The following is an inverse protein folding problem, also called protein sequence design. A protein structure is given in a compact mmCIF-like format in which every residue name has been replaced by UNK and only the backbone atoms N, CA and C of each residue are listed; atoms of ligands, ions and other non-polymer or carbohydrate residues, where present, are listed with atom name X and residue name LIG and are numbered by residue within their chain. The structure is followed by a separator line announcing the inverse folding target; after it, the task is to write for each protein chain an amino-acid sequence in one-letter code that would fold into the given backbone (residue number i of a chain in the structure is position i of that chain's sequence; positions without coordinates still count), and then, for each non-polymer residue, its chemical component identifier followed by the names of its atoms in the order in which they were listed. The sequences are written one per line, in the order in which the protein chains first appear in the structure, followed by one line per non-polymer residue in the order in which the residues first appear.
data_IF_427535756156
#
_entry.id   IF_427535756156
#
_cell.length_a   1.000
_cell.length_b   1.000
_cell.length_c   1.000
_cell.angle_alpha   90.00
_cell.angle_beta   90.00
_cell.angle_gamma   90.00
#
_symmetry.space_group_name_H-M   'P 1'
#
loop_
_entity.id
_entity.type
_entity.pdbx_description
1 polymer ?
#
# COMPACT_ATOMS: atom_id res chain seq x y z
N UNK A 1 17.49 17.56 -1.85
CA UNK A 1 18.54 17.20 -0.67
C UNK A 1 19.39 16.33 -1.58
N UNK A 2 21.07 17.27 -1.56
CA UNK A 2 22.12 17.10 -2.48
C UNK A 2 22.81 15.70 -1.42
N UNK A 3 22.49 14.51 -2.82
CA UNK A 3 23.24 13.32 -2.55
C UNK A 3 24.63 13.19 -3.49
N UNK A 4 25.45 13.13 -2.60
CA UNK A 4 26.59 13.19 -3.51
C UNK A 4 27.69 11.92 -3.44
N UNK A 5 26.81 11.00 -4.65
CA UNK A 5 27.86 9.70 -4.67
C UNK A 5 29.41 10.31 -5.78
N UNK A 6 30.62 9.39 -5.41
CA UNK A 6 31.84 9.57 -5.26
C UNK A 6 32.18 10.39 -7.02
N UNK A 7 31.47 10.04 -8.17
CA UNK A 7 31.31 10.27 -9.21
C UNK A 7 30.13 11.13 -9.83
N UNK A 8 29.51 11.74 -9.40
CA UNK A 8 28.05 12.24 -9.62
C UNK A 8 27.40 13.26 -8.65
N UNK A 9 26.97 14.43 -9.47
CA UNK A 9 26.08 15.55 -8.50
C UNK A 9 25.18 16.08 -9.42
N UNK A 10 24.31 16.13 -8.58
CA UNK A 10 22.87 16.20 -8.81
C UNK A 10 22.95 18.02 -8.98
N UNK A 11 22.32 18.40 -9.85
CA UNK A 11 22.03 20.01 -10.60
C UNK A 11 20.94 20.82 -10.27
N UNK A 12 19.82 20.32 -10.58
CA UNK A 12 18.67 20.78 -10.46
C UNK A 12 17.29 19.40 -11.22
N UNK A 13 16.02 19.76 -10.16
CA UNK A 13 15.04 18.69 -10.40
C UNK A 13 14.03 19.70 -10.42
N UNK A 14 13.06 19.76 -11.18
CA UNK A 14 11.53 20.58 -11.46
C UNK A 14 10.80 19.61 -11.48
N UNK A 15 9.37 19.94 -10.88
CA UNK A 15 8.02 19.49 -10.78
C UNK A 15 6.95 20.35 -11.57
N UNK A 16 6.30 20.05 -12.50
CA UNK A 16 4.88 20.96 -12.87
C UNK A 16 3.96 20.14 -12.82
N UNK A 17 2.96 20.47 -12.30
CA UNK A 17 1.73 19.61 -12.14
C UNK A 17 0.59 20.46 -12.36
N UNK A 18 0.05 20.51 -13.72
CA UNK A 18 -1.64 20.97 -13.94
C UNK A 18 -3.04 19.92 -13.90
N UNK A 19 -4.10 20.90 -13.43
CA UNK A 19 -4.93 19.44 -13.43
C UNK A 19 -6.04 20.08 -13.66
N UNK A 20 -6.62 19.16 -14.55
CA UNK A 20 -8.03 19.82 -14.85
C UNK A 20 -9.23 18.62 -14.53
N UNK A 21 -10.54 19.74 -13.77
CA UNK A 21 -11.66 18.25 -13.53
C UNK A 21 -13.09 18.65 -14.09
N UNK A 22 -13.57 18.01 -14.80
CA UNK A 22 -14.90 18.15 -15.13
C UNK A 22 -15.99 17.27 -14.70
N UNK A 23 -16.87 17.72 -13.84
CA UNK A 23 -18.15 16.73 -13.38
C UNK A 23 -19.53 17.01 -13.69
N UNK A 24 -20.19 15.93 -14.04
CA UNK A 24 -22.09 16.38 -14.25
C UNK A 24 -22.20 15.25 -13.72
N UNK A 25 -23.51 14.74 -13.29
CA UNK A 25 -24.59 13.95 -13.09
C UNK A 25 -24.20 12.85 -12.71
N UNK A 26 -23.12 12.56 -11.56
CA UNK A 26 -22.21 11.77 -11.20
C UNK A 26 -21.04 11.21 -11.74
N UNK A 27 -20.75 11.36 -13.19
CA UNK A 27 -19.85 11.41 -13.90
C UNK A 27 -18.65 12.57 -13.67
N UNK A 28 -17.23 11.89 -13.24
CA UNK A 28 -16.17 12.69 -12.94
C UNK A 28 -15.28 12.48 -14.07
N UNK A 29 -14.45 13.41 -14.38
CA UNK A 29 -13.04 13.14 -15.55
C UNK A 29 -12.12 13.93 -14.74
N UNK A 30 -10.94 13.59 -14.94
CA UNK A 30 -9.68 14.15 -14.35
C UNK A 30 -9.06 13.77 -15.40
N UNK A 31 -7.92 14.80 -15.85
CA UNK A 31 -6.50 15.10 -16.26
C UNK A 31 -5.73 15.67 -15.65
N UNK A 32 -4.66 15.19 -15.42
CA UNK A 32 -3.17 15.95 -14.89
C UNK A 32 -2.01 15.47 -15.75
N UNK A 33 -1.23 16.38 -16.02
CA UNK A 33 -0.15 16.37 -16.63
C UNK A 33 1.21 16.79 -15.80
N UNK A 34 2.19 15.96 -15.90
CA UNK A 34 3.26 16.48 -15.27
C UNK A 34 4.40 16.28 -15.90
N UNK A 35 5.61 17.23 -15.56
CA UNK A 35 6.97 16.82 -16.74
C UNK A 35 7.70 16.64 -15.32
N UNK A 36 8.58 16.38 -15.49
CA UNK A 36 9.95 16.17 -14.50
C UNK A 36 10.99 16.01 -15.21
N UNK A 37 12.13 17.04 -14.77
CA UNK A 37 13.35 17.45 -15.07
C UNK A 37 14.39 16.88 -14.05
N UNK A 38 15.54 16.11 -14.76
CA UNK A 38 16.68 15.48 -13.84
C UNK A 38 17.82 15.80 -14.61
N UNK A 39 19.02 16.77 -14.19
CA UNK A 39 20.32 16.85 -14.45
C UNK A 39 21.07 16.58 -13.64
N UNK A 40 21.92 15.61 -13.92
CA UNK A 40 23.76 15.38 -13.67
C UNK A 40 24.72 15.93 -13.89
N UNK A 41 25.34 16.14 -13.08
CA UNK A 41 26.98 16.49 -13.81
C UNK A 41 27.54 14.73 -13.23
N UNK A 42 28.23 14.34 -14.65
CA UNK A 42 29.11 12.98 -14.64
C UNK A 42 30.57 13.88 -14.25
N UNK A 43 31.48 13.98 -13.32
CA UNK A 43 32.56 14.89 -12.55
C UNK A 43 33.61 13.74 -13.00
N UNK A 44 33.65 12.70 -13.72
CA UNK A 44 34.87 12.10 -14.15
C UNK A 44 34.85 12.30 -15.77
N UNK A 45 34.04 12.17 -16.51
CA UNK A 45 33.75 12.78 -17.75
C UNK A 45 33.38 13.91 -18.72
N UNK A 46 33.03 14.96 -17.36
CA UNK A 46 32.95 16.00 -17.76
C UNK A 46 31.31 16.60 -18.10
N UNK A 47 30.73 15.39 -18.60
CA UNK A 47 29.34 15.46 -19.05
C UNK A 47 27.81 15.79 -18.16
N UNK A 48 27.07 16.33 -18.70
CA UNK A 48 25.79 16.30 -18.08
C UNK A 48 24.99 15.51 -18.75
N UNK A 49 24.18 14.59 -17.85
CA UNK A 49 23.16 13.48 -17.87
C UNK A 49 22.00 14.49 -17.88
N UNK A 50 20.62 14.37 -18.93
CA UNK A 50 19.40 14.53 -18.81
C UNK A 50 18.76 14.16 -18.67
N UNK A 51 17.73 13.88 -18.04
CA UNK A 51 16.35 12.85 -18.00
C UNK A 51 15.03 13.60 -18.08
N UNK A 52 14.50 13.72 -18.75
CA UNK A 52 13.15 14.18 -19.05
C UNK A 52 11.96 13.35 -18.96
N UNK A 53 10.87 13.59 -18.43
CA UNK A 53 10.09 12.56 -18.05
C UNK A 53 8.51 13.56 -18.16
N UNK A 54 8.01 13.64 -20.00
CA UNK A 54 6.46 13.94 -19.82
C UNK A 54 5.64 13.05 -19.30
N UNK A 55 4.38 13.00 -18.71
CA UNK A 55 3.33 11.85 -18.04
C UNK A 55 1.93 12.65 -18.69
N UNK A 56 0.94 11.61 -18.48
CA UNK A 56 0.07 12.02 -18.28
C UNK A 56 -0.97 11.18 -17.86
N UNK A 57 -1.66 11.43 -16.74
CA UNK A 57 -2.32 10.82 -15.86
C UNK A 57 -4.04 11.20 -16.73
N UNK A 58 -5.32 10.34 -16.60
CA UNK A 58 -6.13 10.13 -16.91
C UNK A 58 -7.44 9.18 -16.03
N UNK A 59 -8.00 9.43 -15.43
CA UNK A 59 -9.32 8.81 -15.03
C UNK A 59 -10.45 9.40 -15.14
N UNK A 60 -11.49 8.41 -15.01
CA UNK A 60 -12.82 8.62 -15.57
C UNK A 60 -13.75 7.85 -14.75
N UNK A 61 -14.76 8.64 -13.75
CA UNK A 61 -15.60 7.52 -12.94
C UNK A 61 -16.83 7.79 -13.23
N UNK A 62 -18.26 6.96 -13.23
CA UNK A 62 -19.67 6.83 -13.09
C UNK A 62 -19.72 6.57 -11.72
N UNK A 63 -20.70 7.55 -10.81
CA UNK A 63 -21.77 7.50 -10.24
C UNK A 63 -23.14 6.95 -10.37
N UNK A 64 -23.81 5.92 -10.31
CA UNK A 64 -25.10 5.61 -10.37
C UNK A 64 -26.25 5.23 -8.85
N UNK A 65 -26.70 6.22 -9.13
CA UNK A 65 -27.44 5.82 -7.85
C UNK A 65 -28.82 4.95 -8.28
N UNK A 66 -28.44 3.34 -7.84
CA UNK A 66 -29.70 2.49 -7.84
C UNK A 66 -30.66 2.47 -6.95
N UNK A 67 -30.84 3.20 -5.76
CA UNK A 67 -31.70 3.24 -5.33
C UNK A 67 -31.12 4.52 -4.01
N UNK A 68 -31.76 5.02 -3.26
CA UNK A 68 -31.57 5.98 -2.34
C UNK A 68 -30.66 5.42 -1.24
N UNK A 69 -30.41 3.58 -0.97
CA UNK A 69 -29.84 3.43 -0.11
C UNK A 69 -28.50 2.31 -0.83
N UNK A 70 -28.85 2.13 -2.26
CA UNK A 70 -27.53 1.55 -2.65
C UNK A 70 -27.04 2.55 -3.81
N UNK A 71 -26.07 2.87 -3.99
CA UNK A 71 -24.42 2.91 -4.94
C UNK A 71 -24.22 2.36 -6.05
N UNK A 72 -23.34 2.61 -7.09
CA UNK A 72 -22.52 1.92 -7.76
C UNK A 72 -21.71 2.69 -8.66
N UNK A 73 -20.32 2.52 -8.31
CA UNK A 73 -19.47 2.98 -8.72
C UNK A 73 -18.61 2.20 -10.04
N UNK A 74 -17.85 2.66 -11.08
CA UNK A 74 -17.18 2.43 -11.75
C UNK A 74 -16.24 3.30 -12.10
N UNK A 75 -14.81 2.91 -12.30
CA UNK A 75 -13.77 3.73 -12.47
C UNK A 75 -12.90 3.26 -13.42
N UNK A 76 -12.06 4.20 -14.02
CA UNK A 76 -10.96 3.82 -15.16
C UNK A 76 -9.99 4.84 -14.92
N UNK A 77 -8.82 4.31 -14.71
CA UNK A 77 -7.62 5.40 -14.28
C UNK A 77 -6.25 5.09 -14.84
N UNK A 78 -5.56 6.01 -15.54
CA UNK A 78 -4.26 5.86 -16.06
C UNK A 78 -3.55 6.70 -15.22
N UNK A 79 -2.26 6.11 -14.72
CA UNK A 79 -1.59 7.31 -13.83
C UNK A 79 0.09 6.74 -14.03
N UNK A 80 0.70 7.89 -13.30
CA UNK A 80 2.34 7.52 -13.93
C UNK A 80 2.70 7.96 -12.05
N UNK A 81 4.42 7.39 -12.14
CA UNK A 81 5.03 7.73 -11.06
C UNK A 81 6.44 8.38 -12.02
N UNK A 82 6.87 9.21 -11.72
CA UNK A 82 8.34 10.15 -12.26
C UNK A 82 9.77 9.17 -11.63
N UNK A 83 10.30 8.51 -12.19
CA UNK A 83 11.62 7.95 -11.23
C UNK A 83 11.82 9.03 -9.86
N UNK A 84 12.50 8.20 -8.68
CA UNK A 84 13.03 9.58 -7.85
C UNK A 84 14.33 9.60 -8.29
N UNK A 85 15.20 10.39 -7.72
CA UNK A 85 16.62 10.93 -7.92
C UNK A 85 17.51 9.94 -7.08
N UNK A 86 16.86 9.45 -6.18
CA UNK A 86 17.46 7.76 -5.40
C UNK A 86 17.47 6.88 -6.58
N UNK A 87 16.25 5.95 -7.04
CA UNK A 87 16.21 5.23 -8.01
C UNK A 87 17.14 5.98 -9.02
N UNK A 88 17.49 6.60 -9.82
CA UNK A 88 18.42 6.92 -11.18
C UNK A 88 19.93 6.99 -10.71
N UNK A 89 19.67 7.94 -9.37
CA UNK A 89 21.12 8.46 -9.08
C UNK A 89 21.98 7.70 -7.80
N UNK A 90 21.24 7.10 -6.94
CA UNK A 90 21.91 6.19 -5.75
C UNK A 90 21.72 4.90 -6.11
N UNK A 91 22.78 4.47 -7.19
CA UNK A 91 22.57 3.35 -7.67
C UNK A 91 24.07 2.65 -6.57
N UNK A 92 23.48 1.55 -6.53
CA UNK A 92 23.86 0.65 -5.29
C UNK A 92 24.82 -0.71 -6.04
N UNK A 93 25.71 -1.09 -5.34
CA UNK A 93 26.57 -2.80 -5.81
C UNK A 93 26.91 -2.57 -6.71
N UNK A 94 28.09 -1.49 -7.42
CA UNK A 94 28.86 -1.35 -9.05
C UNK A 94 27.54 -1.11 -10.03
N UNK A 95 26.38 -0.47 -9.78
CA UNK A 95 25.09 0.12 -10.75
C UNK A 95 26.29 0.86 -11.36
N UNK A 96 26.09 1.38 -12.22
CA UNK A 96 27.02 2.70 -13.52
C UNK A 96 25.64 3.68 -14.15
N UNK A 97 24.14 2.81 -14.11
CA UNK A 97 23.55 3.75 -15.26
C UNK A 97 22.36 2.95 -14.95
N UNK A 98 20.93 4.07 -14.21
CA UNK A 98 20.00 3.60 -14.64
C UNK A 98 19.37 4.01 -15.57
N UNK A 99 18.59 3.10 -17.06
CA UNK A 99 17.70 3.62 -17.66
C UNK A 99 16.63 3.20 -17.06
N UNK A 100 15.97 4.11 -17.07
CA UNK A 100 14.63 4.22 -16.44
C UNK A 100 13.46 4.97 -16.91
N UNK A 101 12.31 4.22 -16.91
CA UNK A 101 11.32 4.73 -17.43
C UNK A 101 10.30 5.53 -16.54
N UNK A 102 9.04 6.36 -16.39
CA UNK A 102 8.01 6.52 -15.79
C UNK A 102 6.95 5.28 -14.90
N UNK A 103 7.02 4.44 -14.00
CA UNK A 103 6.23 3.73 -14.02
C UNK A 103 5.25 4.14 -13.83
N UNK A 104 3.91 3.51 -14.71
CA UNK A 104 2.71 3.42 -15.34
C UNK A 104 1.78 2.69 -13.93
N UNK A 105 0.56 2.79 -14.21
CA UNK A 105 -0.74 1.81 -13.90
C UNK A 105 -1.73 2.15 -14.77
N UNK A 106 -2.24 1.19 -15.06
CA UNK A 106 -3.68 1.16 -15.66
C UNK A 106 -4.80 0.43 -14.73
N UNK A 107 -5.72 1.02 -14.47
CA UNK A 107 -6.91 0.14 -13.57
C UNK A 107 -8.35 0.17 -13.78
N UNK A 108 -9.26 -0.74 -13.36
CA UNK A 108 -10.70 -0.75 -13.68
C UNK A 108 -11.37 -1.12 -12.08
N UNK A 109 -12.20 -0.44 -11.56
CA UNK A 109 -12.45 -0.71 -10.41
C UNK A 109 -14.07 -0.63 -10.55
N UNK A 110 -14.80 -1.68 -9.31
CA UNK A 110 -15.63 -1.94 -9.60
C UNK A 110 -16.57 -1.31 -8.46
N UNK A 111 -17.19 -0.69 -7.53
CA UNK A 111 -17.73 -0.23 -6.17
C UNK A 111 -19.25 -0.42 -5.98
N UNK A 112 -19.72 -1.06 -4.78
CA UNK A 112 -20.99 -0.58 -4.68
C UNK A 112 -21.09 -0.31 -3.29
N UNK A 113 -21.65 0.68 -2.83
CA UNK A 113 -21.89 1.26 -1.46
C UNK A 113 -23.59 1.32 -1.16
N UNK A 114 -23.56 0.94 -0.12
CA UNK A 114 -24.98 0.54 0.98
C UNK A 114 -25.21 1.10 2.02
N UNK A 115 -26.28 1.72 2.60
CA UNK A 115 -26.46 2.49 3.79
C UNK A 115 -27.72 2.17 3.80
N UNK A 116 -28.09 1.87 5.24
CA UNK A 116 -29.50 1.83 6.02
C UNK A 116 -29.12 2.13 7.40
N UNK A 117 -30.24 2.64 8.16
CA UNK A 117 -29.98 2.98 9.70
C UNK A 117 -29.34 1.63 10.39
N UNK A 118 -29.54 0.67 10.33
CA UNK A 118 -28.16 -0.60 10.96
C UNK A 118 -27.19 -1.16 10.30
N UNK A 119 -27.19 -0.97 8.83
CA UNK A 119 -26.10 -1.59 8.32
C UNK A 119 -25.71 -0.59 7.38
N UNK A 120 -24.74 -0.39 6.96
CA UNK A 120 -23.58 0.20 5.79
C UNK A 120 -22.82 -0.71 5.42
N UNK A 121 -22.65 -1.10 4.10
CA UNK A 121 -21.26 -1.68 3.61
C UNK A 121 -20.75 -1.00 2.10
N UNK A 122 -19.09 -1.45 1.79
CA UNK A 122 -18.70 -0.93 0.65
C UNK A 122 -18.11 -2.30 0.25
N UNK A 123 -18.28 -2.44 -1.12
CA UNK A 123 -17.57 -3.75 -1.46
C UNK A 123 -16.73 -3.05 -2.78
N UNK A 124 -15.75 -3.41 -2.77
CA UNK A 124 -14.96 -2.89 -4.33
C UNK A 124 -13.84 -4.04 -4.76
N UNK A 125 -13.98 -3.96 -6.05
CA UNK A 125 -13.48 -4.93 -6.82
C UNK A 125 -12.41 -4.59 -7.95
N UNK A 126 -11.16 -4.61 -8.07
CA UNK A 126 -10.32 -4.12 -9.17
C UNK A 126 -9.35 -4.88 -9.47
N UNK A 127 -9.12 -4.34 -10.95
CA UNK A 127 -7.66 -4.71 -11.78
C UNK A 127 -7.08 -3.89 -12.35
N UNK A 128 -5.58 -4.45 -11.56
CA UNK A 128 -4.64 -3.15 -11.94
C UNK A 128 -3.28 -3.68 -12.63
N UNK A 129 -2.90 -3.10 -13.80
CA UNK A 129 -1.29 -3.64 -14.34
C UNK A 129 -0.34 -2.33 -14.14
N UNK A 130 1.02 -2.24 -13.98
CA UNK A 130 2.04 -1.74 -13.99
C UNK A 130 3.02 -2.51 -14.33
N UNK A 131 3.56 -1.03 -15.11
CA UNK A 131 4.59 -1.50 -16.05
C UNK A 131 5.93 -0.35 -15.60
N UNK A 132 6.77 -0.91 -15.99
CA UNK A 132 8.55 0.18 -15.55
C UNK A 132 8.56 0.13 -14.09
N UNK A 133 8.13 -0.70 -13.40
CA UNK A 133 8.30 -0.67 -11.92
C UNK A 133 9.63 -1.10 -11.17
N UNK A 134 10.11 -0.48 -10.49
CA UNK A 134 11.42 -0.55 -9.96
C UNK A 134 11.51 -1.24 -8.91
N UNK A 135 12.25 -2.42 -8.48
CA UNK A 135 12.14 -3.44 -7.33
C UNK A 135 13.45 -3.93 -6.79
N UNK A 136 13.40 -4.69 -5.84
CA UNK A 136 14.84 -4.63 -5.10
C UNK A 136 15.13 -6.09 -4.99
N UNK A 137 16.21 -6.49 -5.80
CA UNK A 137 16.67 -7.84 -5.15
C UNK A 137 17.10 -8.82 -3.85
N UNK A 138 17.43 -9.70 -3.43
CA UNK A 138 17.72 -9.77 -2.03
C UNK A 138 19.25 -9.64 -1.87
N UNK A 139 19.73 -9.23 -2.82
CA UNK A 139 21.24 -8.87 -2.91
C UNK A 139 21.38 -7.66 -3.20
N UNK A 140 19.99 -6.41 -2.94
CA UNK A 140 19.83 -5.23 -3.02
C UNK A 140 20.18 -4.23 -3.93
N UNK A 141 20.15 -5.29 -5.35
CA UNK A 141 20.11 -4.51 -6.45
C UNK A 141 18.90 -4.25 -6.97
N UNK A 142 19.01 -3.28 -7.65
CA UNK A 142 17.36 -2.47 -8.54
C UNK A 142 17.57 -3.00 -9.63
N UNK A 143 16.19 -3.58 -9.94
CA UNK A 143 15.70 -3.99 -10.79
C UNK A 143 14.74 -2.97 -11.72
N UNK A 144 15.63 -3.17 -13.26
CA UNK A 144 14.33 -1.85 -13.97
C UNK A 144 13.04 -2.21 -14.75
N UNK A 145 12.52 -2.21 -15.66
CA UNK A 145 11.10 -2.90 -16.48
C UNK A 145 10.83 -4.00 -15.84
N UNK A 146 10.12 -4.09 -14.38
CA UNK A 146 8.86 -4.74 -13.65
C UNK A 146 8.06 -4.59 -14.24
N UNK A 147 7.33 -5.68 -14.18
CA UNK A 147 5.62 -5.22 -14.26
C UNK A 147 5.04 -6.28 -13.58
N UNK A 148 3.96 -5.88 -13.12
CA UNK A 148 3.06 -6.50 -12.53
C UNK A 148 1.53 -5.94 -12.86
N UNK A 149 1.01 -7.15 -11.98
CA UNK A 149 -0.63 -7.20 -11.90
C UNK A 149 -1.47 -7.41 -10.47
N UNK A 150 -2.43 -6.68 -10.08
CA UNK A 150 -3.02 -6.59 -8.56
C UNK A 150 -4.84 -6.89 -9.26
N UNK A 151 -4.73 -7.84 -8.56
CA UNK A 151 -6.54 -7.85 -8.77
C UNK A 151 -7.08 -8.68 -7.01
N UNK A 152 -8.53 -8.45 -7.19
CA UNK A 152 -8.71 -8.49 -5.52
C UNK A 152 -10.08 -7.95 -5.79
N UNK A 153 -10.82 -7.82 -4.18
CA UNK A 153 -11.71 -6.67 -3.72
C UNK A 153 -11.75 -6.50 -2.47
N UNK A 154 -11.60 -5.69 -2.11
CA UNK A 154 -12.14 -5.05 -0.24
C UNK A 154 -13.38 -4.68 0.25
N UNK A 155 -13.88 -5.14 1.10
CA UNK A 155 -14.83 -4.97 1.76
C UNK A 155 -14.70 -3.85 3.14
N UNK A 156 -16.00 -3.10 3.53
CA UNK A 156 -15.98 -2.69 4.49
C UNK A 156 -17.45 -2.75 4.88
N UNK A 157 -18.10 -3.57 6.20
CA UNK A 157 -19.31 -3.78 6.26
C UNK A 157 -19.19 -2.81 8.18
N UNK A 158 -20.24 -2.66 8.55
CA UNK A 158 -20.94 -2.26 10.03
C UNK A 158 -21.86 -2.28 9.77
N UNK A 159 -22.41 -3.29 10.59
CA UNK A 159 -23.51 -3.61 11.58
C UNK A 159 -24.23 -3.18 12.47
N UNK A 160 -24.85 -3.00 13.31
CA UNK A 160 -25.97 -3.05 14.69
C UNK A 160 -26.89 -3.76 14.35
N UNK A 161 -26.50 -5.15 14.61
CA UNK A 161 -27.05 -6.25 14.73
C UNK A 161 -28.43 -6.65 15.64
N UNK A 162 -27.88 -5.56 16.80
CA UNK A 162 -28.98 -5.47 18.12
C UNK A 162 -28.78 -4.10 18.70
N UNK A 163 -29.80 -3.64 19.51
CA UNK A 163 -29.52 -2.06 19.92
C UNK A 163 -28.18 -2.19 21.39
N UNK A 164 -27.51 -3.29 21.82
CA UNK A 164 -26.32 -3.12 22.10
C UNK A 164 -25.09 -4.21 21.75
N UNK A 165 -25.02 -4.52 20.51
CA UNK A 165 -24.15 -5.17 19.73
C UNK A 165 -23.57 -5.06 18.36
N UNK A 166 -23.12 -4.47 17.77
CA UNK A 166 -22.26 -4.01 16.40
C UNK A 166 -21.14 -4.77 16.31
N UNK A 167 -21.36 -4.94 14.67
CA UNK A 167 -20.10 -5.51 13.93
C UNK A 167 -19.26 -4.53 13.08
N UNK A 168 -18.00 -4.21 12.52
CA UNK A 168 -17.53 -3.76 12.10
C UNK A 168 -16.45 -5.06 11.64
N UNK A 169 -16.67 -5.23 10.15
CA UNK A 169 -15.58 -6.08 9.08
C UNK A 169 -15.10 -5.43 8.24
N UNK A 170 -13.95 -5.25 8.03
CA UNK A 170 -12.96 -4.71 6.59
C UNK A 170 -11.73 -5.80 6.28
N UNK A 171 -11.63 -5.84 5.16
CA UNK A 171 -10.40 -6.38 5.03
C UNK A 171 -10.54 -6.30 3.30
N UNK A 172 -9.25 -7.45 2.40
CA UNK A 172 -9.23 -7.33 1.23
C UNK A 172 -8.85 -8.86 1.12
N UNK A 173 -9.13 -9.20 -0.21
CA UNK A 173 -9.01 -10.65 -0.53
C UNK A 173 -8.52 -10.15 -2.12
N UNK A 174 -6.96 -9.83 -2.44
CA UNK A 174 -6.11 -9.87 -3.15
C UNK A 174 -5.14 -10.48 -4.06
N UNK A 175 -4.60 -10.63 -4.56
CA UNK A 175 -2.93 -11.09 -5.18
C UNK A 175 -2.59 -10.32 -6.46
N UNK A 176 -1.54 -9.90 -5.72
CA UNK A 176 -0.70 -8.92 -6.83
C UNK A 176 0.38 -10.44 -7.35
N UNK A 177 0.91 -9.74 -8.74
CA UNK A 177 1.86 -11.06 -9.63
C UNK A 177 2.57 -10.40 -10.37
N UNK A 178 4.04 -10.43 -10.72
CA UNK A 178 4.88 -10.11 -11.30
C UNK A 178 4.47 -11.13 -12.95
N UNK A 179 4.63 -9.86 -14.00
CA UNK A 179 4.19 -10.64 -14.91
C UNK A 179 5.40 -9.93 -16.56
N UNK A 180 6.59 -10.57 -15.44
CA UNK A 180 7.36 -10.33 -16.70
C UNK A 180 9.01 -10.86 -15.50
N UNK A 181 9.81 -11.30 -16.78
CA UNK A 181 11.22 -11.22 -15.90
C UNK A 181 12.19 -10.26 -15.81
N UNK A 182 12.56 -10.27 -14.56
CA UNK A 182 13.82 -9.55 -14.75
C UNK A 182 15.02 -9.22 -14.67
N UNK A 183 15.87 -8.49 -15.16
CA UNK A 183 17.23 -9.10 -15.02
C UNK A 183 18.10 -8.12 -14.70
N UNK A 184 19.03 -9.03 -13.43
CA UNK A 184 20.19 -8.39 -13.37
C UNK A 184 21.07 -7.22 -13.98
N UNK A 185 21.40 -6.20 -13.05
CA UNK A 185 22.06 -4.78 -13.77
C UNK A 185 23.40 -4.91 -14.38
N UNK A 186 23.94 -4.80 -15.63
CA UNK A 186 25.39 -4.58 -15.76
C UNK A 186 25.79 -5.37 -17.14
N UNK A 187 26.93 -4.50 -17.73
CA UNK A 187 26.89 -5.02 -19.03
C UNK A 187 27.97 -6.19 -18.80
N UNK A 188 28.56 -6.72 -17.73
CA UNK A 188 29.22 -7.99 -17.86
C UNK A 188 28.19 -9.37 -16.92
N UNK A 189 27.11 -8.90 -16.51
CA UNK A 189 26.08 -10.09 -15.82
C UNK A 189 25.08 -9.71 -15.93
N UNK A 190 24.29 -10.54 -17.06
CA UNK A 190 23.01 -10.33 -17.80
C UNK A 190 22.00 -11.39 -16.94
N UNK A 191 21.63 -11.92 -16.22
CA UNK A 191 21.04 -12.92 -15.46
C UNK A 191 19.38 -12.52 -15.34
N UNK A 192 18.95 -13.37 -15.93
CA UNK A 192 17.59 -13.12 -15.50
C UNK A 192 17.32 -14.26 -14.95
N UNK A 193 16.23 -13.23 -13.54
CA UNK A 193 15.48 -13.90 -12.72
C UNK A 193 14.46 -14.22 -12.97
N UNK A 194 13.73 -15.12 -12.71
CA UNK A 194 12.24 -15.71 -13.20
C UNK A 194 11.53 -15.47 -12.04
N UNK A 195 11.00 -14.39 -12.63
CA UNK A 195 10.00 -13.53 -11.56
C UNK A 195 8.14 -14.03 -11.90
N UNK A 196 8.78 -14.07 -13.22
CA UNK A 196 6.99 -13.78 -14.46
C UNK A 196 6.19 -15.43 -13.16
N UNK A 197 4.77 -14.73 -13.19
CA UNK A 197 3.50 -15.08 -12.34
C UNK A 197 4.54 -15.60 -10.60
N UNK A 198 5.08 -15.14 -10.09
CA UNK A 198 5.58 -15.29 -8.63
C UNK A 198 4.44 -14.08 -7.96
N UNK A 199 4.33 -14.13 -6.70
CA UNK A 199 3.14 -12.78 -6.00
C UNK A 199 4.62 -12.24 -5.93
N UNK A 200 4.28 -11.08 -5.91
CA UNK A 200 4.73 -9.72 -5.52
C UNK A 200 5.44 -10.10 -4.25
N UNK A 201 6.35 -9.93 -3.38
CA UNK A 201 6.92 -9.74 -2.43
C UNK A 201 6.63 -8.70 -1.09
N UNK A 202 6.20 -9.30 0.15
CA UNK A 202 5.63 -8.18 1.30
C UNK A 202 4.00 -8.29 1.23
N UNK A 203 3.54 -8.67 -0.42
CA UNK A 203 2.16 -8.54 -0.39
C UNK A 203 0.98 -9.84 0.05
N UNK A 204 0.96 -9.60 1.25
CA UNK A 204 -0.61 -10.79 2.04
C UNK A 204 -1.46 -11.24 0.98
N UNK A 205 -2.07 -12.34 0.40
CA UNK A 205 -3.25 -12.58 -0.36
C UNK A 205 -4.30 -11.82 0.42
N UNK A 206 -4.32 -11.63 1.49
CA UNK A 206 -5.65 -11.67 2.61
C UNK A 206 -5.33 -10.71 3.51
N UNK A 207 -6.09 -10.22 4.24
CA UNK A 207 -6.14 -9.26 5.50
C UNK A 207 -7.24 -8.72 5.95
N UNK A 208 -7.42 -8.71 7.26
CA UNK A 208 -8.83 -8.48 7.85
C UNK A 208 -8.82 -8.30 8.88
N UNK A 209 -9.68 -6.91 9.40
CA UNK A 209 -10.20 -7.21 10.53
C UNK A 209 -11.94 -7.18 11.07
N UNK A 210 -11.94 -7.82 12.16
CA UNK A 210 -13.07 -7.72 12.47
C UNK A 210 -13.50 -6.97 14.37
N UNK A 211 -14.39 -6.47 14.04
CA UNK A 211 -14.24 -5.61 15.68
C UNK A 211 -16.00 -6.01 16.38
N UNK A 212 -16.00 -6.71 17.18
CA UNK A 212 -17.09 -6.94 17.77
C UNK A 212 -17.53 -6.22 18.95
N UNK A 213 -18.85 -5.31 19.06
CA UNK A 213 -19.02 -4.30 19.76
C UNK A 213 -19.73 -4.27 21.22
N UNK A 214 -19.28 -4.23 22.14
CA UNK A 214 -20.68 -4.43 22.97
C UNK A 214 -21.02 -3.34 24.07
N UNK A 215 -21.98 -2.92 23.46
CA UNK A 215 -22.59 -1.42 24.89
C UNK A 215 -23.51 -1.92 25.82
N UNK A 216 -23.51 -2.67 26.89
CA UNK A 216 -24.46 -2.68 28.04
C UNK A 216 -25.47 -1.87 28.71
N UNK A 217 -24.80 -0.81 29.28
CA UNK A 217 -25.09 0.40 29.18
C UNK A 217 -24.66 1.40 28.27
N UNK A 218 -25.39 2.75 28.36
CA UNK A 218 -25.28 4.13 27.78
C UNK A 218 -23.79 4.46 28.02
N UNK A 219 -23.28 4.24 29.22
CA UNK A 219 -21.73 4.55 29.69
C UNK A 219 -20.71 3.75 29.16
N UNK A 220 -20.71 2.45 28.92
CA UNK A 220 -20.29 1.16 28.80
C UNK A 220 -19.48 0.74 27.79
N UNK A 221 -18.58 0.90 27.18
CA UNK A 221 -18.38 0.11 26.08
C UNK A 221 -17.41 -1.10 26.11
N UNK A 222 -16.94 -2.04 25.75
CA UNK A 222 -16.46 -3.17 25.35
C UNK A 222 -16.14 -3.46 23.70
N UNK A 223 -15.53 -3.69 23.46
CA UNK A 223 -14.66 -3.99 21.98
C UNK A 223 -13.75 -5.44 21.48
N UNK A 224 -13.76 -6.52 21.23
CA UNK A 224 -13.07 -6.94 20.79
C UNK A 224 -12.85 -7.35 19.39
N UNK A 225 -11.66 -6.75 18.82
CA UNK A 225 -10.96 -6.67 17.84
C UNK A 225 -10.04 -7.93 17.59
N UNK A 226 -10.35 -8.60 16.23
CA UNK A 226 -8.85 -9.51 15.67
C UNK A 226 -8.79 -8.91 14.16
N UNK A 227 -7.28 -8.59 14.35
CA UNK A 227 -6.75 -8.71 13.16
C UNK A 227 -6.25 -10.10 12.21
N UNK A 228 -6.19 -10.01 11.53
CA UNK A 228 -5.61 -11.17 10.62
C UNK A 228 -4.81 -10.30 9.35
N UNK A 229 -3.74 -11.25 9.19
CA UNK A 229 -2.31 -11.13 8.26
C UNK A 229 -2.19 -12.47 7.64
N UNK A 230 -2.63 -12.59 6.39
CA UNK A 230 -2.15 -13.82 5.50
C UNK A 230 -0.55 -13.87 5.21
N UNK A 231 -0.25 -15.11 5.01
CA UNK A 231 0.99 -15.80 4.58
C UNK A 231 1.21 -14.68 2.57
N UNK A 232 2.87 -14.32 3.34
CA UNK A 232 3.27 -13.25 1.90
C UNK A 232 4.85 -13.96 2.00
N UNK A 233 5.41 -13.77 0.45
CA UNK A 233 6.66 -14.02 0.18
C UNK A 233 7.50 -12.73 0.73
N UNK A 234 8.71 -13.39 0.95
CA UNK A 234 10.19 -12.37 1.34
C UNK A 234 10.60 -11.59 0.57
N UNK A 235 10.78 -12.55 -0.83
CA UNK A 235 11.51 -12.50 -1.74
C UNK A 235 10.87 -12.54 -3.17
N UNK A 236 11.50 -11.95 -4.02
CA UNK A 236 10.69 -11.64 -5.35
C UNK A 236 10.99 -13.24 -5.98
N UNK A 237 11.83 -13.91 -5.45
CA UNK A 237 11.95 -15.33 -6.32
C UNK A 237 11.12 -16.17 -5.74
N UNK A 238 9.91 -15.63 -4.59
CA UNK A 238 9.28 -16.73 -3.89
C UNK A 238 9.92 -17.80 -3.10
N UNK A 239 10.96 -18.10 -2.81
CA UNK A 239 11.15 -18.93 -2.16
C UNK A 239 11.45 -19.07 -0.67
N UNK A 240 10.98 -17.62 0.08
CA UNK A 240 11.17 -17.30 1.40
C UNK A 240 9.78 -17.03 1.71
N UNK A 241 9.61 -17.28 2.85
CA UNK A 241 7.73 -16.48 3.20
C UNK A 241 7.98 -16.48 4.61
N UNK A 242 7.03 -15.82 5.21
CA UNK A 242 5.99 -15.49 6.71
C UNK A 242 4.95 -16.13 6.44
N UNK A 243 4.50 -16.50 7.40
CA UNK A 243 3.03 -17.30 7.38
C UNK A 243 2.00 -16.11 7.84
N UNK A 244 2.44 -14.73 8.43
CA UNK A 244 1.26 -14.07 8.52
C UNK A 244 1.35 -14.21 9.90
N UNK A 245 0.16 -13.48 10.59
CA UNK A 245 -0.49 -13.53 12.30
C UNK A 245 -1.76 -13.43 12.42
N UNK A 246 -2.09 -13.48 13.77
CA UNK A 246 -3.39 -13.11 14.21
C UNK A 246 -3.17 -12.49 15.65
N UNK A 247 -4.21 -11.61 15.37
CA UNK A 247 -4.03 -10.86 16.53
C UNK A 247 -5.47 -10.30 17.10
N UNK A 248 -5.25 -10.30 18.93
CA UNK A 248 -6.64 -10.34 19.64
C UNK A 248 -6.01 -9.23 20.66
N UNK A 249 -7.06 -7.67 20.46
CA UNK A 249 -7.05 -6.66 20.85
C UNK A 249 -8.45 -6.28 21.87
N UNK A 250 -8.42 -5.99 23.16
CA UNK A 250 -9.44 -5.54 23.66
C UNK A 250 -9.77 -4.31 23.81
N UNK A 251 -11.01 -3.79 24.08
CA UNK A 251 -10.82 -2.19 24.34
C UNK A 251 -11.64 -1.99 25.30
N UNK A 252 -11.78 -1.31 26.28
CA UNK A 252 -12.83 -0.98 27.50
C UNK A 252 -13.00 0.73 27.55
N UNK A 253 -13.97 1.33 27.76
CA UNK A 253 -14.59 2.43 27.75
C UNK A 253 -15.78 2.84 29.07
N UNK A 254 -15.44 3.35 30.06
CA UNK A 254 -16.11 3.72 30.48
C UNK A 254 -16.36 5.36 31.01
N UNK A 255 -17.56 5.70 30.44
CA UNK A 255 -17.78 7.06 31.10
C UNK A 255 -18.22 7.45 32.55
N UNK A 256 -17.57 8.13 33.17
CA UNK A 256 -17.76 8.18 34.56
C UNK A 256 -18.97 9.47 34.50
N UNK A 257 -19.03 10.47 34.49
CA UNK A 257 -19.51 11.92 34.28
C UNK A 257 -20.05 11.81 32.77
N UNK A 258 -20.39 12.70 32.64
CA UNK A 258 -20.55 13.82 31.39
C UNK A 258 -19.31 14.11 30.63
N UNK A 259 -18.34 14.44 31.49
CA UNK A 259 -17.07 15.18 30.93
C UNK A 259 -15.58 14.20 31.51
N UNK A 260 -15.89 13.24 31.97
CA UNK A 260 -15.18 12.12 32.27
C UNK A 260 -15.31 10.93 31.90
N UNK A 261 -14.27 10.19 30.98
CA UNK A 261 -14.28 9.06 30.62
C UNK A 261 -12.75 8.26 30.76
N UNK A 262 -12.53 7.05 31.17
CA UNK A 262 -11.54 6.25 31.35
C UNK A 262 -11.46 5.32 30.25
N UNK A 263 -10.17 4.63 29.62
CA UNK A 263 -10.53 3.59 28.63
C UNK A 263 -9.09 2.94 29.64
N UNK A 264 -9.32 1.33 29.13
CA UNK A 264 -8.50 0.56 28.90
C UNK A 264 -8.36 -0.50 27.38
N UNK A 265 -6.92 -0.71 26.81
CA UNK A 265 -6.22 -1.03 26.29
C UNK A 265 -5.37 -2.13 26.32
N UNK A 266 -5.70 -3.54 26.05
CA UNK A 266 -4.98 -4.42 26.28
C UNK A 266 -4.89 -5.08 24.54
N UNK A 267 -3.51 -4.68 23.88
CA UNK A 267 -3.16 -4.89 22.36
C UNK A 267 -2.45 -6.37 22.60
N UNK A 268 -2.80 -7.48 21.71
CA UNK A 268 -1.84 -8.33 21.71
C UNK A 268 -2.38 -9.81 22.92
N UNK A 269 -3.80 -9.43 22.82
CA UNK A 269 -4.29 -10.23 24.26
C UNK A 269 -4.03 -11.71 24.21
N UNK A 270 -3.59 -12.64 23.35
CA UNK A 270 -3.26 -13.52 23.24
C UNK A 270 -1.54 -13.74 23.73
N UNK A 271 -0.93 -12.70 23.46
CA UNK A 271 0.29 -13.10 23.51
C UNK A 271 1.08 -13.59 22.42
N UNK A 272 0.48 -13.12 20.91
CA UNK A 272 1.13 -13.81 19.71
C UNK A 272 2.57 -13.30 19.78
N UNK A 273 3.45 -14.06 19.61
CA UNK A 273 4.28 -13.82 18.71
C UNK A 273 4.33 -13.36 17.61
N UNK A 274 4.47 -12.37 16.50
CA UNK A 274 4.57 -12.13 15.74
C UNK A 274 5.35 -11.14 15.01
N UNK A 275 5.64 -10.90 13.90
CA UNK A 275 6.43 -10.43 13.17
C UNK A 275 5.74 -8.64 12.36
N UNK A 276 6.15 -7.25 12.56
CA UNK A 276 5.39 -6.39 11.98
C UNK A 276 6.00 -6.48 10.48
N UNK A 277 7.54 -7.22 10.45
CA UNK A 277 7.58 -6.99 9.02
C UNK A 277 8.70 -8.32 8.73
N UNK A 278 8.51 -8.74 7.92
CA UNK A 278 9.21 -10.24 7.60
C UNK A 278 10.35 -9.66 6.25
N UNK A 279 11.17 -10.07 6.02
CA UNK A 279 12.07 -9.57 4.55
C UNK A 279 13.41 -11.00 4.93
N UNK A 280 13.32 -11.18 3.61
CA UNK A 280 14.92 -12.38 3.21
C UNK A 280 16.05 -11.72 2.53
N UNK A 281 16.99 -11.42 2.88
CA UNK A 281 18.33 -10.88 2.10
C UNK A 281 19.43 -11.94 2.54
N UNK A 282 19.66 -12.34 1.35
CA UNK A 282 21.20 -13.13 0.68
C UNK A 282 22.13 -12.47 1.40
N UNK A 283 22.48 -11.15 1.68
CA UNK A 283 23.50 -10.33 1.96
C UNK A 283 23.47 -10.08 3.65
N UNK A 284 21.98 -10.16 4.30
CA UNK A 284 21.54 -9.81 5.72
C UNK A 284 21.92 -11.06 6.47
N UNK A 285 22.40 -12.17 6.09
CA UNK A 285 22.14 -13.57 6.63
C UNK A 285 21.08 -14.44 6.72
N UNK A 286 20.23 -14.00 5.65
CA UNK A 286 19.00 -14.98 5.60
C UNK A 286 17.54 -14.25 6.00
N UNK A 287 16.38 -15.17 6.59
CA UNK A 287 15.32 -14.32 7.13
C UNK A 287 15.34 -13.48 8.01
N UNK A 288 14.89 -12.48 8.19
CA UNK A 288 14.96 -11.36 9.23
C UNK A 288 13.62 -11.39 9.54
N UNK A 289 13.53 -11.12 11.08
CA UNK A 289 11.76 -10.55 11.15
C UNK A 289 12.00 -9.55 12.64
N UNK A 290 11.09 -8.27 12.29
CA UNK A 290 10.73 -6.67 12.96
C UNK A 290 9.68 -7.06 14.11
N UNK A 291 10.22 -7.62 15.39
CA UNK A 291 9.40 -8.29 16.12
C UNK A 291 8.26 -7.19 16.09
N UNK A 292 7.18 -7.32 16.43
CA UNK A 292 5.88 -6.31 17.10
C UNK A 292 5.70 -6.90 18.54
N UNK A 293 4.84 -5.67 18.77
CA UNK A 293 5.20 -5.57 20.32
C UNK A 293 4.49 -6.54 21.06
N UNK A 294 5.04 -7.04 22.01
CA UNK A 294 4.07 -8.16 22.92
C UNK A 294 2.74 -7.45 23.78
N UNK A 295 2.34 -8.55 24.11
CA UNK A 295 1.02 -8.17 24.74
C UNK A 295 1.59 -6.99 25.89
N UNK A 296 0.70 -5.91 25.05
CA UNK A 296 0.89 -4.62 25.57
C UNK A 296 -0.55 -3.95 26.58
N UNK A 297 -0.46 -3.33 27.73
CA UNK A 297 -1.68 -2.79 28.45
C UNK A 297 -1.59 -1.07 28.97
N UNK A 298 -2.92 -0.53 28.21
CA UNK A 298 -2.72 1.17 28.37
C UNK A 298 -3.70 1.59 28.99
N UNK A 299 -3.32 2.78 29.78
CA UNK A 299 -5.08 3.34 30.28
C UNK A 299 -5.08 4.40 30.15
N UNK A 300 -6.39 5.30 29.70
CA UNK A 300 -6.31 6.65 29.21
C UNK A 300 -7.39 7.40 30.30
N UNK A 301 -7.16 8.83 30.62
CA UNK A 301 -8.32 9.69 31.34
C UNK A 301 -8.75 10.56 30.23
N UNK A 302 -9.75 10.97 30.07
CA UNK A 302 -10.25 11.70 29.22
C UNK A 302 -10.88 12.58 29.62
N UNK A 303 -10.82 14.02 29.82
CA UNK A 303 -11.83 15.27 30.14
C UNK A 303 -11.94 16.73 29.00
N UNK A 304 -13.86 16.33 28.75
CA UNK A 304 -14.36 17.19 27.76
C UNK A 304 -14.28 18.67 28.71
N UNK A 305 -14.40 19.85 28.27
CA UNK A 305 -14.72 20.83 28.48
C UNK A 305 -15.57 22.11 27.54
#
# INVERSE_FOLDING_TARGET
ELINTENYEIIKSFDNVRAINFSQNGSLLFVCYGDFKGELFDTKNGKVIKDDFDNVSVGASLLHHYSDQLNVVMRLAHGFRAPQATEMYRLQNGQLQADLDSEEINSIELGLRGATEKLSYSLSSFYMKKTNVIFQSSERLNLSDGQTKHYGFEYDLNWQFDQYWDINVAGTFARHQYTADVSTPGPSSFTVIATDGNDVDTAPRRMASVQLGWQPRSDTRAELEWISMGKYYTDIDNLHSYDGHNLLHLRLRQKLTTDISIGLRINNLADTDYAERADYSGLGGGDRYFIGEPRSYYADLSLNY
#
